data_IF_156929114376
#
_entry.id   IF_156929114376
#
_cell.length_a   1.000
_cell.length_b   1.000
_cell.length_c   1.000
_cell.angle_alpha   90.00
_cell.angle_beta   90.00
_cell.angle_gamma   90.00
#
_symmetry.space_group_name_H-M   'P 1'
#
loop_
_entity.id
_entity.type
_entity.pdbx_description
1 polymer ?
#
# COMPACT_ATOMS: atom_id res chain seq x y z
N UNK A 1 55.10 -26.68 -57.11
CA UNK A 1 54.20 -26.60 -58.32
C UNK A 1 53.28 -26.16 -58.38
N UNK A 2 53.02 -25.13 -59.22
CA UNK A 2 51.56 -24.33 -59.26
C UNK A 2 50.57 -23.56 -58.23
N UNK A 3 50.49 -22.35 -58.36
CA UNK A 3 50.52 -21.59 -59.82
C UNK A 3 49.86 -19.73 -58.90
N UNK A 4 50.33 -18.88 -59.83
CA UNK A 4 49.77 -18.02 -59.88
C UNK A 4 48.01 -17.34 -59.15
N UNK A 5 48.44 -16.14 -58.49
CA UNK A 5 48.26 -14.80 -58.40
C UNK A 5 46.76 -14.58 -59.10
N UNK A 6 46.11 -13.77 -58.48
CA UNK A 6 45.15 -12.52 -58.97
C UNK A 6 44.12 -11.53 -58.07
N UNK A 7 44.56 -10.47 -57.46
CA UNK A 7 44.29 -9.10 -57.74
C UNK A 7 42.91 -8.62 -57.41
N UNK A 8 42.35 -7.81 -56.78
CA UNK A 8 42.04 -6.46 -57.24
C UNK A 8 42.28 -5.36 -56.22
N UNK A 9 43.07 -4.49 -56.48
CA UNK A 9 42.89 -2.96 -55.89
C UNK A 9 41.86 -2.28 -55.93
N UNK A 10 41.91 -1.41 -54.67
CA UNK A 10 41.57 0.01 -54.63
C UNK A 10 40.51 0.39 -54.68
N UNK A 11 39.66 0.41 -53.39
CA UNK A 11 38.60 1.54 -53.47
C UNK A 11 38.65 2.34 -52.58
N UNK A 12 38.65 3.61 -52.42
CA UNK A 12 38.87 5.04 -51.75
C UNK A 12 37.52 4.75 -50.41
N UNK A 13 37.25 4.66 -49.22
CA UNK A 13 36.69 5.31 -48.12
C UNK A 13 36.58 6.23 -47.34
N UNK A 14 35.75 7.38 -48.44
CA UNK A 14 35.74 8.78 -47.55
C UNK A 14 34.33 9.30 -48.58
N UNK A 15 33.09 8.90 -47.70
CA UNK A 15 31.82 9.49 -47.94
C UNK A 15 31.41 9.59 -46.33
N UNK A 16 31.79 10.77 -46.13
CA UNK A 16 31.84 12.06 -44.69
C UNK A 16 30.13 11.98 -45.00
N UNK A 17 28.98 11.23 -44.14
CA UNK A 17 27.78 11.66 -43.49
C UNK A 17 27.80 11.65 -42.19
N UNK A 18 27.79 13.42 -42.72
CA UNK A 18 27.36 13.89 -40.99
C UNK A 18 25.74 13.84 -40.42
N UNK A 19 25.88 13.04 -39.90
CA UNK A 19 23.95 13.45 -39.48
C UNK A 19 24.71 14.11 -38.12
N UNK A 20 23.81 15.27 -38.16
CA UNK A 20 23.50 16.08 -37.44
C UNK A 20 22.18 15.61 -36.22
N UNK A 21 23.00 14.49 -35.71
CA UNK A 21 21.37 14.19 -34.93
C UNK A 21 21.51 15.06 -33.20
N UNK A 22 20.40 15.69 -32.80
CA UNK A 22 20.51 16.04 -31.87
C UNK A 22 20.71 15.75 -30.88
N UNK A 23 21.69 15.90 -29.92
CA UNK A 23 21.87 15.22 -28.26
C UNK A 23 20.74 15.64 -27.75
N UNK A 24 19.46 14.85 -27.27
CA UNK A 24 19.24 15.36 -26.36
C UNK A 24 19.57 14.86 -25.28
N UNK A 25 19.79 15.61 -24.41
CA UNK A 25 20.23 15.36 -22.96
C UNK A 25 19.49 14.61 -21.99
N UNK A 26 19.60 13.26 -21.27
CA UNK A 26 18.55 12.37 -20.48
C UNK A 26 18.07 13.39 -19.40
N UNK A 27 17.15 14.50 -19.89
CA UNK A 27 15.77 14.43 -18.63
C UNK A 27 15.47 13.86 -18.04
N UNK A 28 15.86 13.66 -16.08
CA UNK A 28 15.93 13.10 -15.14
C UNK A 28 14.18 13.10 -15.07
N UNK A 29 13.44 11.86 -15.22
CA UNK A 29 11.57 12.11 -15.35
C UNK A 29 11.00 13.13 -14.21
N UNK A 30 10.57 14.50 -14.74
CA UNK A 30 9.90 15.16 -14.82
C UNK A 30 8.99 14.76 -14.35
N UNK A 31 8.25 14.41 -13.01
CA UNK A 31 7.31 14.00 -12.84
C UNK A 31 6.02 14.51 -12.80
N UNK A 32 5.02 14.93 -13.31
CA UNK A 32 4.05 16.38 -14.03
C UNK A 32 3.93 16.55 -12.43
N UNK A 33 4.14 17.99 -11.72
CA UNK A 33 3.26 18.78 -10.71
C UNK A 33 2.35 19.40 -11.35
N UNK A 34 1.01 18.57 -10.91
CA UNK A 34 -0.53 19.62 -11.73
C UNK A 34 0.07 20.83 -10.38
N UNK A 35 0.20 21.92 -11.52
CA UNK A 35 0.16 23.05 -10.63
C UNK A 35 -1.53 23.40 -10.57
N UNK A 36 -2.07 23.01 -9.52
CA UNK A 36 -3.31 23.60 -9.20
C UNK A 36 -3.13 24.53 -8.42
N UNK A 37 -3.81 25.79 -9.23
CA UNK A 37 -4.25 27.10 -8.40
C UNK A 37 -4.49 27.02 -7.00
N UNK A 38 -3.79 27.56 -5.80
CA UNK A 38 -3.86 27.86 -4.21
C UNK A 38 -5.37 27.94 -4.17
N UNK A 39 -6.37 27.17 -3.96
CA UNK A 39 -7.01 27.16 -2.66
C UNK A 39 -6.23 26.82 -1.46
N UNK A 40 -7.13 27.48 -0.45
CA UNK A 40 -6.33 26.85 0.81
C UNK A 40 -6.92 25.90 1.28
N UNK A 41 -6.35 24.83 0.86
CA UNK A 41 -6.09 23.45 1.41
C UNK A 41 -5.48 23.07 2.81
N UNK A 42 -6.16 22.72 4.18
CA UNK A 42 -5.48 22.72 5.29
C UNK A 42 -5.13 21.53 4.99
N UNK A 43 -3.75 21.17 4.57
CA UNK A 43 -3.58 20.48 4.54
C UNK A 43 -2.53 20.03 5.97
N UNK A 44 -2.95 18.70 6.64
CA UNK A 44 -2.56 18.32 8.11
C UNK A 44 -1.23 18.28 7.72
N UNK A 45 -0.61 18.79 8.82
CA UNK A 45 1.08 18.60 8.99
C UNK A 45 1.20 16.99 8.89
N UNK A 46 1.69 16.74 7.79
CA UNK A 46 2.70 15.98 7.33
C UNK A 46 3.95 15.62 8.13
N UNK A 47 4.43 14.87 9.37
CA UNK A 47 5.83 15.05 9.78
C UNK A 47 6.46 14.30 8.99
N UNK A 48 8.12 14.92 8.67
CA UNK A 48 8.88 14.61 7.76
C UNK A 48 9.77 13.26 7.77
N UNK A 49 9.33 12.23 8.63
CA UNK A 49 9.45 11.10 8.64
C UNK A 49 8.13 10.00 7.39
N UNK A 50 7.24 10.55 7.94
CA UNK A 50 5.90 10.15 7.14
C UNK A 50 6.23 10.63 5.71
N UNK A 51 6.56 11.41 5.08
CA UNK A 51 6.44 11.34 3.97
C UNK A 51 7.03 10.73 2.98
N UNK A 52 7.88 9.79 3.38
CA UNK A 52 8.47 8.77 2.61
C UNK A 52 7.84 7.54 2.60
N UNK A 53 6.77 7.38 3.25
CA UNK A 53 6.07 6.14 3.70
C UNK A 53 4.85 5.88 2.40
N UNK A 54 4.74 4.85 1.75
CA UNK A 54 3.63 4.61 1.05
C UNK A 54 2.15 5.10 2.01
N UNK A 55 1.35 6.08 1.17
CA UNK A 55 -0.38 5.97 1.85
C UNK A 55 -1.08 5.06 1.30
N UNK A 56 -1.91 4.78 2.23
CA UNK A 56 -3.02 3.79 1.61
C UNK A 56 -4.61 4.78 1.66
N UNK A 57 -5.46 4.60 0.39
CA UNK A 57 -6.50 5.30 0.65
C UNK A 57 -7.93 4.55 0.83
N UNK A 58 -8.56 5.24 1.04
CA UNK A 58 -10.14 4.57 1.77
C UNK A 58 -10.40 3.62 0.48
N UNK A 59 -10.59 3.70 -1.24
CA UNK A 59 -10.70 2.97 -1.87
C UNK A 59 -9.32 2.28 -2.46
N UNK A 60 -8.24 1.71 -1.83
CA UNK A 60 -7.63 0.59 -2.72
C UNK A 60 -8.08 0.00 -2.14
N UNK A 61 -7.68 -1.09 -3.51
CA UNK A 61 -8.29 -2.54 -4.29
C UNK A 61 -6.89 -3.18 -2.75
N UNK A 62 -7.57 -4.49 -2.66
CA UNK A 62 -6.71 -5.71 -2.36
C UNK A 62 -5.12 -5.58 -2.68
N UNK A 63 -5.59 -5.48 -4.42
CA UNK A 63 -3.95 -5.66 -4.71
C UNK A 63 -2.48 -4.60 -3.99
N UNK A 64 -3.89 -3.08 -4.26
CA UNK A 64 -3.03 -2.34 -3.81
C UNK A 64 -2.74 -2.03 -2.57
N UNK A 65 -3.56 -2.32 -1.51
CA UNK A 65 -3.20 -2.67 0.13
C UNK A 65 -1.90 -3.71 -0.36
N UNK A 66 -2.48 -4.62 -0.44
CA UNK A 66 -1.25 -5.74 -0.23
C UNK A 66 -0.01 -5.39 -1.30
N UNK A 67 0.20 -4.31 -2.60
CA UNK A 67 1.56 -3.95 -2.68
C UNK A 67 2.15 -3.23 -1.91
N UNK A 68 1.35 -2.13 -1.47
CA UNK A 68 1.85 -1.16 -0.16
C UNK A 68 2.50 -1.73 0.69
N UNK A 69 1.80 -2.89 1.10
CA UNK A 69 2.66 -3.97 2.77
C UNK A 69 4.07 -4.72 1.90
N UNK A 70 3.54 -5.21 1.02
CA UNK A 70 5.05 -6.14 0.35
C UNK A 70 5.91 -5.37 0.50
N UNK A 71 6.39 -4.09 0.51
CA UNK A 71 8.01 -3.43 0.80
C UNK A 71 7.86 -3.32 2.14
N UNK A 72 7.44 -3.64 2.98
CA UNK A 72 7.52 -3.40 4.76
C UNK A 72 7.62 -4.70 5.17
N UNK A 73 7.02 -6.00 4.61
CA UNK A 73 6.72 -7.58 4.81
C UNK A 73 8.36 -8.02 4.34
N UNK A 74 9.09 -7.23 3.24
CA UNK A 74 10.48 -7.70 2.76
C UNK A 74 10.68 -7.72 4.02
N UNK A 75 11.31 -5.82 3.86
CA UNK A 75 11.74 -5.57 4.93
C UNK A 75 12.15 -6.50 6.83
N UNK A 76 11.24 -6.23 6.99
CA UNK A 76 11.03 -7.03 8.22
C UNK A 76 11.83 -8.49 8.66
N UNK A 77 11.90 -9.37 7.12
CA UNK A 77 12.36 -10.54 6.84
C UNK A 77 13.41 -10.72 6.64
N UNK A 78 14.28 -9.43 5.78
CA UNK A 78 15.28 -9.27 5.71
C UNK A 78 16.15 -8.45 6.72
N UNK A 79 15.45 -7.79 7.80
CA UNK A 79 15.98 -7.75 9.29
C UNK A 79 16.07 -8.59 10.59
N UNK A 80 15.79 -9.95 9.99
CA UNK A 80 15.32 -10.52 11.23
C UNK A 80 14.45 -11.06 12.01
N UNK A 81 12.70 -10.01 11.53
CA UNK A 81 11.81 -10.37 12.15
C UNK A 81 11.27 -12.28 11.95
N UNK A 82 10.40 -12.66 12.64
CA UNK A 82 9.62 -13.69 12.47
C UNK A 82 8.91 -13.87 11.30
N UNK A 83 8.82 -14.72 10.88
CA UNK A 83 7.37 -14.55 9.38
C UNK A 83 7.22 -15.62 9.70
N UNK A 84 5.63 -15.68 9.66
CA UNK A 84 4.81 -17.16 9.99
C UNK A 84 4.85 -17.46 8.22
N UNK A 85 4.39 -18.96 8.60
CA UNK A 85 4.85 -20.17 7.00
C UNK A 85 3.96 -21.21 6.84
N UNK A 86 2.57 -20.47 6.84
CA UNK A 86 1.56 -20.96 6.31
C UNK A 86 0.32 -20.92 7.28
N UNK A 87 -0.43 -21.55 6.58
CA UNK A 87 -2.26 -21.02 6.93
C UNK A 87 -2.29 -21.34 8.74
N UNK A 88 -3.20 -20.72 9.61
CA UNK A 88 -3.51 -20.59 10.66
C UNK A 88 -3.34 -20.20 11.67
N UNK A 89 -2.77 -18.83 11.44
CA UNK A 89 -2.88 -17.67 12.19
C UNK A 89 -3.67 -16.67 11.79
N UNK A 90 -4.58 -16.27 12.22
CA UNK A 90 -5.95 -15.43 12.00
C UNK A 90 -5.43 -13.59 11.13
N UNK A 91 -4.00 -13.72 10.76
CA UNK A 91 -3.22 -12.72 10.69
C UNK A 91 -2.67 -12.67 9.52
N UNK A 92 -2.51 -14.18 9.30
CA UNK A 92 -1.45 -14.18 8.06
C UNK A 92 -2.04 -13.49 6.64
N UNK A 93 -2.01 -12.79 6.09
CA UNK A 93 -2.09 -11.70 4.75
C UNK A 93 -2.98 -13.29 3.76
N UNK A 94 -3.56 -12.37 2.50
CA UNK A 94 -3.99 -13.62 1.72
C UNK A 94 -3.24 -14.47 1.44
N UNK A 95 -3.60 -15.78 1.44
CA UNK A 95 -2.89 -16.57 0.94
C UNK A 95 -2.82 -16.54 -0.42
N UNK A 96 -2.19 -17.14 -1.80
CA UNK A 96 -2.48 -17.59 -2.87
C UNK A 96 -3.71 -18.31 -3.25
N UNK A 97 -3.65 -18.21 -4.46
CA UNK A 97 -4.55 -19.36 -4.75
C UNK A 97 -4.73 -20.47 -4.68
N UNK A 98 -3.70 -21.33 -4.12
CA UNK A 98 -3.40 -22.79 -3.92
C UNK A 98 -3.20 -22.73 -2.15
N UNK A 99 -3.98 -21.87 -0.98
CA UNK A 99 -3.57 -21.95 -0.19
C UNK A 99 -2.54 -21.57 0.75
N UNK A 100 -1.26 -21.26 -0.10
CA UNK A 100 0.16 -20.63 0.40
C UNK A 100 -0.05 -19.39 0.24
N UNK A 101 0.48 -18.92 2.43
CA UNK A 101 1.47 -17.68 2.12
C UNK A 101 2.43 -17.43 1.90
N UNK A 102 2.77 -16.84 1.36
CA UNK A 102 4.14 -16.72 0.27
C UNK A 102 5.64 -16.61 1.47
N UNK A 103 5.38 -16.90 2.79
CA UNK A 103 6.11 -16.90 3.63
C UNK A 103 6.64 -15.37 4.36
N UNK A 104 5.96 -14.43 4.06
CA UNK A 104 6.06 -12.90 3.91
C UNK A 104 4.79 -12.18 5.19
N UNK A 105 4.25 -13.20 5.78
CA UNK A 105 3.28 -12.28 6.79
C UNK A 105 4.07 -12.30 8.39
N UNK A 106 4.47 -11.47 8.86
CA UNK A 106 5.33 -10.93 9.65
C UNK A 106 4.23 -11.78 11.28
N UNK A 107 5.01 -12.68 11.89
CA UNK A 107 4.28 -12.69 13.50
C UNK A 107 4.24 -11.42 14.03
N UNK A 108 3.28 -11.00 14.04
CA UNK A 108 2.26 -9.60 14.79
C UNK A 108 2.84 -9.54 16.65
N UNK A 109 3.29 -11.10 17.07
CA UNK A 109 3.29 -11.55 18.79
C UNK A 109 4.82 -11.83 18.58
N UNK A 110 6.15 -11.48 17.94
CA UNK A 110 7.57 -11.24 17.81
C UNK A 110 7.64 -10.73 18.38
N UNK A 111 8.00 -10.02 19.80
CA UNK A 111 8.59 -9.29 20.54
C UNK A 111 9.99 -9.09 21.02
N UNK A 112 10.37 -10.01 20.39
CA UNK A 112 11.80 -10.33 20.44
C UNK A 112 12.52 -8.79 20.50
N UNK A 113 13.99 -8.92 20.46
CA UNK A 113 14.78 -7.51 20.25
C UNK A 113 14.55 -7.21 18.41
N UNK A 114 15.24 -8.83 17.31
CA UNK A 114 15.06 -8.94 16.20
C UNK A 114 14.14 -8.13 15.67
N UNK A 115 13.04 -8.70 16.36
CA UNK A 115 11.49 -8.03 15.96
C UNK A 115 11.17 -6.17 15.69
N UNK A 116 11.84 -6.35 17.28
CA UNK A 116 11.55 -5.01 17.64
C UNK A 116 12.50 -3.73 16.43
N UNK A 117 13.97 -4.25 16.20
CA UNK A 117 14.91 -3.40 15.61
C UNK A 117 14.58 -3.50 13.91
N UNK A 118 13.88 -4.58 13.59
CA UNK A 118 13.73 -4.91 12.11
C UNK A 118 12.15 -3.74 11.81
N UNK A 119 10.94 -3.77 12.79
CA UNK A 119 10.44 -3.00 12.54
C UNK A 119 10.73 -1.27 12.69
N UNK A 120 12.38 -1.10 13.83
CA UNK A 120 12.35 0.12 13.64
C UNK A 120 13.19 0.41 12.54
N UNK A 121 13.67 -0.55 11.98
CA UNK A 121 14.74 0.12 10.76
C UNK A 121 13.73 0.00 9.18
N UNK A 122 12.48 -0.81 9.45
CA UNK A 122 11.67 -0.37 8.49
C UNK A 122 10.28 0.51 8.45
N UNK A 123 11.11 1.51 9.43
CA UNK A 123 9.27 2.54 10.14
C UNK A 123 9.35 3.08 8.56
N UNK A 124 9.83 3.49 7.65
CA UNK A 124 9.75 4.08 6.40
C UNK A 124 9.10 3.45 5.06
N UNK A 125 8.91 2.02 5.30
CA UNK A 125 8.21 1.52 4.45
C UNK A 125 7.21 1.20 4.80
N UNK A 126 6.73 1.32 6.35
CA UNK A 126 5.72 0.72 6.90
C UNK A 126 3.93 1.73 6.23
N UNK A 127 3.35 1.11 5.58
CA UNK A 127 1.78 2.07 5.02
C UNK A 127 1.64 2.54 5.92
N UNK A 128 1.22 4.07 5.62
CA UNK A 128 -0.02 4.99 6.87
C UNK A 128 -1.14 4.48 6.26
N UNK A 129 -2.24 3.94 7.38
CA UNK A 129 -3.43 4.47 7.40
C UNK A 129 -4.42 5.60 6.41
N UNK A 130 -5.44 5.34 5.53
CA UNK A 130 -6.15 5.98 5.52
C UNK A 130 -6.43 7.17 5.97
N UNK A 131 -5.59 9.01 5.65
CA UNK A 131 -5.93 10.00 6.49
C UNK A 131 -7.23 10.26 7.16
N UNK A 132 -8.37 9.56 6.09
CA UNK A 132 -9.98 9.81 6.66
C UNK A 132 -10.19 8.68 8.22
N UNK A 133 -9.25 8.26 8.27
CA UNK A 133 -9.23 7.20 9.47
C UNK A 133 -8.52 7.47 10.94
N UNK A 134 -7.81 8.47 10.35
CA UNK A 134 -6.69 8.85 11.40
C UNK A 134 -7.37 9.99 12.43
N UNK A 135 -7.62 9.46 13.65
CA UNK A 135 -8.61 10.58 14.56
C UNK A 135 -7.89 11.88 14.72
N UNK A 136 -6.29 11.74 14.49
CA UNK A 136 -5.34 12.88 14.62
C UNK A 136 -5.39 13.93 13.82
N UNK A 137 -5.74 13.43 12.19
CA UNK A 137 -5.61 14.02 11.70
C UNK A 137 -7.17 14.64 10.90
N UNK A 138 -8.26 13.87 11.20
CA UNK A 138 -9.77 13.90 10.93
C UNK A 138 -10.34 14.89 11.92
N UNK A 139 -10.48 15.91 11.87
CA UNK A 139 -11.54 16.26 13.52
C UNK A 139 -12.93 16.09 13.40
N UNK A 140 -13.36 15.63 12.06
CA UNK A 140 -14.71 15.11 11.80
C UNK A 140 -14.66 13.22 12.28
N UNK A 141 -13.74 12.95 12.68
CA UNK A 141 -13.21 11.18 12.96
C UNK A 141 -14.55 10.61 13.79
N UNK A 142 -14.90 11.44 14.77
CA UNK A 142 -15.99 10.87 15.86
C UNK A 142 -17.34 10.78 15.23
N UNK A 143 -17.75 11.90 14.65
CA UNK A 143 -18.91 12.41 14.07
C UNK A 143 -19.35 11.05 12.87
N UNK A 144 -17.99 11.18 12.07
CA UNK A 144 -18.29 9.94 10.77
C UNK A 144 -18.17 8.13 11.39
N UNK A 145 -17.26 8.21 12.11
CA UNK A 145 -17.63 6.82 13.26
C UNK A 145 -18.74 6.74 13.71
N UNK A 146 -19.57 7.48 14.02
CA UNK A 146 -21.31 7.30 13.93
C UNK A 146 -22.24 7.18 13.77
N UNK A 147 -21.72 7.81 12.33
CA UNK A 147 -22.27 7.23 10.99
C UNK A 147 -22.28 6.19 10.48
N UNK A 148 -21.08 5.74 10.45
CA UNK A 148 -20.46 4.64 9.83
C UNK A 148 -21.01 3.22 10.52
N UNK A 149 -20.99 3.26 12.09
CA UNK A 149 -21.80 2.61 13.47
C UNK A 149 -23.48 2.10 12.44
N UNK A 150 -23.97 3.24 12.63
CA UNK A 150 -25.52 3.58 12.00
C UNK A 150 -25.91 2.88 10.69
N UNK A 151 -24.81 2.95 9.54
CA UNK A 151 -24.36 2.13 8.34
C UNK A 151 -24.93 0.91 8.83
N UNK A 152 -23.42 0.54 9.25
CA UNK A 152 -23.12 -1.16 9.69
C UNK A 152 -24.64 -1.71 10.03
N UNK A 153 -25.40 -0.80 10.87
CA UNK A 153 -26.39 -1.49 11.91
C UNK A 153 -27.60 -1.58 10.96
N UNK A 154 -27.78 -0.35 9.99
CA UNK A 154 -28.76 -0.35 9.20
C UNK A 154 -28.97 -1.55 8.00
N UNK A 155 -27.61 -1.87 7.83
CA UNK A 155 -27.47 -2.83 6.67
C UNK A 155 -27.47 -4.75 7.56
N UNK A 156 -27.52 -4.72 8.67
CA UNK A 156 -28.25 -5.69 9.23
C UNK A 156 -27.17 -6.64 9.82
N UNK A 157 -25.42 -6.14 9.85
CA UNK A 157 -24.42 -6.44 10.64
C UNK A 157 -25.08 -5.53 11.92
N UNK A 158 -24.62 -6.49 12.85
CA UNK A 158 -25.28 -6.57 14.67
C UNK A 158 -23.85 -6.04 15.30
N UNK A 159 -23.34 -5.24 15.18
CA UNK A 159 -22.32 -4.54 16.37
C UNK A 159 -22.49 -3.15 17.25
N UNK A 160 -21.76 -3.17 17.85
CA UNK A 160 -21.70 -1.80 18.89
C UNK A 160 -20.49 -1.42 18.49
N UNK A 161 -20.17 0.36 18.91
CA UNK A 161 -18.60 0.88 19.43
C UNK A 161 -18.17 -0.23 20.77
N UNK A 162 -17.21 0.04 20.70
CA UNK A 162 -16.02 -0.31 21.83
C UNK A 162 -15.91 1.18 22.42
N UNK A 163 -15.55 0.84 24.07
CA UNK A 163 -15.02 1.93 24.86
C UNK A 163 -13.70 2.24 24.80
N UNK A 164 -13.33 3.50 24.47
CA UNK A 164 -13.51 4.67 23.57
C UNK A 164 -14.01 4.55 22.62
N UNK A 165 -15.76 5.17 22.72
CA UNK A 165 -15.75 5.38 21.35
C UNK A 165 -14.99 6.02 19.96
N UNK A 166 -14.85 5.40 18.68
CA UNK A 166 -13.61 5.59 18.10
C UNK A 166 -12.58 4.69 18.12
N UNK A 167 -12.58 4.00 19.27
CA UNK A 167 -11.71 2.46 19.28
C UNK A 167 -11.47 1.67 18.46
N UNK A 168 -12.70 0.74 18.23
CA UNK A 168 -13.54 -0.19 17.19
C UNK A 168 -14.93 -0.53 17.51
N UNK A 169 -14.94 -1.62 17.03
CA UNK A 169 -16.22 -2.47 17.56
C UNK A 169 -16.34 -3.81 17.36
N UNK A 170 -17.75 -4.30 18.11
CA UNK A 170 -17.73 -5.96 18.57
C UNK A 170 -19.11 -6.23 18.14
N UNK A 171 -19.23 -7.30 17.95
CA UNK A 171 -20.31 -8.07 17.53
C UNK A 171 -21.13 -8.33 18.95
N UNK A 172 -22.71 -7.64 18.69
CA UNK A 172 -23.41 -8.15 20.10
C UNK A 172 -23.52 -9.15 20.35
N UNK A 173 -23.61 -9.08 21.69
CA UNK A 173 -23.54 -10.06 22.49
C UNK A 173 -25.00 -11.11 22.11
N UNK A 174 -24.58 -12.40 22.05
CA UNK A 174 -26.07 -13.64 21.77
C UNK A 174 -26.75 -13.18 20.56
N UNK A 175 -26.00 -12.55 19.51
CA UNK A 175 -26.78 -12.25 18.16
C UNK A 175 -26.28 -13.28 17.08
N UNK A 176 -27.04 -14.31 16.36
CA UNK A 176 -26.58 -14.54 15.47
C UNK A 176 -26.44 -13.97 13.93
N UNK A 177 -25.40 -13.55 13.37
CA UNK A 177 -25.20 -12.65 12.03
C UNK A 177 -26.39 -13.78 11.05
N UNK A 178 -26.72 -12.51 10.40
CA UNK A 178 -28.00 -12.95 8.98
C UNK A 178 -26.52 -13.16 8.00
N UNK A 179 -25.89 -12.43 7.98
CA UNK A 179 -24.99 -11.76 6.91
C UNK A 179 -23.93 -12.87 6.78
N UNK A 180 -23.60 -13.45 5.65
CA UNK A 180 -22.84 -14.18 5.20
C UNK A 180 -21.46 -13.51 5.49
N UNK A 181 -20.25 -14.26 5.33
CA UNK A 181 -18.68 -13.53 5.67
C UNK A 181 -18.40 -12.52 4.97
N UNK A 182 -18.79 -12.64 3.33
CA UNK A 182 -18.54 -11.52 2.09
C UNK A 182 -19.25 -10.89 2.40
N UNK A 183 -20.41 -11.10 2.58
CA UNK A 183 -21.70 -9.67 3.16
C UNK A 183 -21.02 -8.72 3.89
N UNK A 184 -20.78 -9.56 5.21
CA UNK A 184 -20.35 -8.52 6.18
C UNK A 184 -18.76 -8.18 5.48
N UNK A 185 -18.06 -8.35 5.15
CA UNK A 185 -16.90 -7.92 4.41
C UNK A 185 -17.70 -6.36 3.46
N UNK A 186 -18.48 -6.62 2.68
CA UNK A 186 -18.82 -6.02 1.57
C UNK A 186 -19.94 -4.72 2.39
N UNK A 187 -20.44 -4.91 3.30
CA UNK A 187 -20.76 -3.91 4.23
C UNK A 187 -20.35 -2.92 4.58
N UNK A 188 -19.36 -3.62 5.49
CA UNK A 188 -18.25 -2.95 6.52
C UNK A 188 -17.43 -1.76 5.27
N UNK A 189 -16.93 -2.45 3.89
CA UNK A 189 -16.35 -1.76 2.99
C UNK A 189 -17.05 -0.59 2.67
N UNK A 190 -18.63 -0.79 1.82
CA UNK A 190 -19.33 -0.15 1.49
C UNK A 190 -19.38 1.19 2.83
N UNK A 191 -20.00 0.51 3.72
CA UNK A 191 -20.02 1.68 4.98
C UNK A 191 -18.66 2.79 5.38
N UNK A 192 -17.75 2.13 5.05
CA UNK A 192 -16.55 2.48 5.54
C UNK A 192 -16.22 3.99 4.19
N UNK A 193 -16.50 3.96 3.48
CA UNK A 193 -16.29 4.44 1.83
C UNK A 193 -16.91 5.93 2.29
N UNK A 194 -18.67 5.28 2.42
CA UNK A 194 -19.61 6.22 2.60
C UNK A 194 -19.46 7.22 3.98
N UNK A 195 -19.05 6.61 4.71
CA UNK A 195 -18.66 7.34 5.98
C UNK A 195 -17.84 8.42 6.16
N UNK A 196 -16.34 7.93 5.43
CA UNK A 196 -15.28 8.37 6.36
C UNK A 196 -14.79 9.64 5.25
N UNK A 197 -14.76 10.74 5.46
CA UNK A 197 -14.50 12.07 4.14
C UNK A 197 -13.38 13.05 5.32
N UNK A 198 -12.29 13.36 4.37
CA UNK A 198 -11.79 14.60 4.68
C UNK A 198 -12.31 15.80 3.97
N UNK A 199 -13.18 16.33 5.05
CA UNK A 199 -13.97 17.34 4.76
C UNK A 199 -13.22 18.54 4.39
#
# INVERSE_FOLDING_TARGET
MADMKLALYAGAALAAITLAACGSEPQSPQVASLATTDAPRTSAPSTSDDSQRPQLRMDSSDEDVNAAWRGYNVCLKDNGHRMLTGRGDAHSGPADANGRTDGNSPDMNDDSPASVNARKACKNKLPLQPPELDQSRNPHYLDQYHVYMTCLTSHGLMVHATDPLGSGWTYDDGVTQKLTSDQQTKVEHECSLSSFKLG
#
